data_IF_472808087184
#
_entry.id   IF_472808087184
#
_cell.length_a   1.000
_cell.length_b   1.000
_cell.length_c   1.000
_cell.angle_alpha   90.00
_cell.angle_beta   90.00
_cell.angle_gamma   90.00
#
_symmetry.space_group_name_H-M   'P 1'
#
loop_
_entity.id
_entity.type
_entity.pdbx_description
1 polymer ?
#
# COMPACT_ATOMS: atom_id res chain seq x y z
N UNK A 1 2.01 -17.85 -16.37
CA UNK A 1 3.44 -17.80 -15.08
C UNK A 1 3.53 -16.69 -14.78
N UNK A 2 3.82 -16.20 -14.21
CA UNK A 2 3.97 -14.61 -13.54
C UNK A 2 5.98 -14.65 -13.82
N UNK A 3 6.39 -15.60 -13.75
CA UNK A 3 8.15 -15.34 -13.95
C UNK A 3 8.11 -15.20 -15.01
N UNK A 4 7.06 -15.82 -16.52
CA UNK A 4 7.32 -15.93 -17.70
C UNK A 4 6.75 -14.36 -18.41
N UNK A 5 5.48 -13.98 -17.70
CA UNK A 5 5.05 -12.71 -18.18
C UNK A 5 6.29 -11.52 -17.33
N UNK A 6 6.68 -11.03 -16.15
CA UNK A 6 7.95 -10.42 -15.43
C UNK A 6 9.40 -10.62 -16.73
N UNK A 7 9.66 -11.57 -17.31
CA UNK A 7 10.44 -11.71 -17.79
C UNK A 7 10.34 -11.55 -19.39
N UNK A 8 9.11 -11.16 -19.89
CA UNK A 8 8.85 -10.90 -21.59
C UNK A 8 9.15 -9.06 -21.33
N UNK A 9 8.78 -8.59 -19.94
CA UNK A 9 8.16 -7.32 -19.88
C UNK A 9 6.65 -6.55 -20.37
N UNK A 10 5.93 -7.79 -21.01
CA UNK A 10 4.90 -7.86 -21.85
C UNK A 10 3.93 -7.63 -20.84
N UNK A 11 2.85 -6.67 -20.73
CA UNK A 11 1.44 -7.57 -20.59
C UNK A 11 0.79 -8.41 -20.96
N UNK A 12 0.43 -9.38 -20.40
CA UNK A 12 -0.22 -10.61 -20.30
C UNK A 12 -2.03 -11.01 -19.91
N UNK A 13 -2.65 -10.72 -20.64
CA UNK A 13 -4.22 -11.09 -20.21
C UNK A 13 -4.49 -12.12 -19.40
N UNK A 14 -3.56 -13.32 -19.91
CA UNK A 14 -4.03 -14.42 -19.39
C UNK A 14 -3.32 -14.40 -17.86
N UNK A 15 -2.34 -13.54 -17.40
CA UNK A 15 -1.78 -13.51 -16.18
C UNK A 15 -2.65 -12.46 -15.32
N UNK A 16 -3.33 -11.19 -16.15
CA UNK A 16 -4.30 -10.83 -15.65
C UNK A 16 -5.71 -11.36 -15.07
N UNK A 17 -6.04 -12.58 -15.54
CA UNK A 17 -7.36 -13.54 -15.39
C UNK A 17 -6.81 -14.47 -14.00
N UNK A 18 -5.85 -14.51 -14.36
CA UNK A 18 -5.11 -15.03 -12.98
C UNK A 18 -5.32 -14.26 -12.15
N UNK A 19 -4.94 -13.84 -11.52
CA UNK A 19 -4.22 -12.64 -10.65
C UNK A 19 -5.63 -12.19 -10.38
N UNK A 20 -7.05 -11.83 -11.27
CA UNK A 20 -8.43 -11.53 -10.82
C UNK A 20 -8.97 -13.13 -9.88
N UNK A 21 -8.25 -13.98 -10.78
CA UNK A 21 -9.48 -15.47 -9.74
C UNK A 21 -8.81 -15.34 -8.12
N UNK A 22 -7.19 -14.82 -8.08
CA UNK A 22 -6.69 -14.99 -7.00
C UNK A 22 -6.98 -14.32 -5.93
N UNK A 23 -7.31 -12.59 -6.41
CA UNK A 23 -8.04 -11.66 -5.53
C UNK A 23 -8.93 -12.26 -5.57
N UNK A 24 -9.94 -12.84 -6.07
CA UNK A 24 -11.40 -12.87 -5.60
C UNK A 24 -10.94 -14.27 -4.42
N UNK A 25 -10.46 -14.97 -4.79
CA UNK A 25 -10.72 -15.82 -3.69
C UNK A 25 -9.44 -15.95 -2.49
N UNK A 26 -8.89 -14.61 -2.28
CA UNK A 26 -8.31 -14.49 -1.20
C UNK A 26 -8.51 -12.84 -0.22
N UNK A 27 -9.64 -12.58 -1.02
CA UNK A 27 -10.68 -11.16 -1.02
C UNK A 27 -9.61 -10.02 -0.94
N UNK A 28 -8.58 -10.31 -1.34
CA UNK A 28 -7.45 -9.17 -1.58
C UNK A 28 -8.48 -7.95 -2.62
N UNK A 29 -7.93 -6.95 -2.38
CA UNK A 29 -8.55 -5.75 -3.19
C UNK A 29 -7.76 -5.93 -4.92
N UNK A 30 -6.61 -6.06 -4.66
CA UNK A 30 -6.00 -5.72 -6.10
C UNK A 30 -4.30 -6.42 -5.58
N UNK A 31 -4.06 -7.19 -6.49
CA UNK A 31 -2.34 -7.91 -6.65
C UNK A 31 -2.35 -7.83 -8.26
N UNK A 32 -1.03 -7.05 -8.25
CA UNK A 32 -0.49 -6.69 -9.09
C UNK A 32 1.15 -7.34 -9.48
N UNK A 33 1.46 -7.06 -10.71
CA UNK A 33 3.06 -8.06 -10.95
C UNK A 33 3.78 -6.25 -11.76
N UNK A 34 4.80 -5.92 -11.40
CA UNK A 34 5.66 -4.89 -11.67
C UNK A 34 7.31 -5.41 -12.21
N UNK A 35 7.53 -5.06 -13.21
CA UNK A 35 8.51 -5.43 -14.12
C UNK A 35 9.70 -4.44 -13.19
N UNK A 36 11.30 -4.65 -13.53
CA UNK A 36 12.37 -4.30 -13.12
C UNK A 36 12.34 -3.03 -13.15
N UNK A 37 11.52 -2.22 -13.87
CA UNK A 37 11.25 -0.73 -13.74
C UNK A 37 10.32 0.27 -13.07
N UNK A 38 9.84 -0.83 -12.34
CA UNK A 38 8.97 -0.42 -11.32
C UNK A 38 6.92 0.01 -12.31
N UNK A 39 6.78 -0.51 -13.95
CA UNK A 39 5.59 -0.84 -14.24
C UNK A 39 5.04 -1.26 -14.24
N UNK A 40 4.01 -1.83 -13.94
CA UNK A 40 2.97 -2.11 -14.13
C UNK A 40 2.36 -3.72 -14.86
N UNK A 41 2.77 -4.40 -14.96
CA UNK A 41 2.63 -5.40 -16.37
C UNK A 41 1.36 -6.07 -16.28
N UNK A 42 0.96 -6.21 -14.66
CA UNK A 42 -0.42 -7.36 -15.14
C UNK A 42 -1.00 -7.09 -13.29
N UNK A 43 -2.35 -6.77 -13.78
CA UNK A 43 -3.36 -6.31 -12.30
C UNK A 43 -4.66 -7.08 -12.65
N UNK A 44 -4.95 -7.28 -11.16
CA UNK A 44 -6.49 -8.10 -10.97
C UNK A 44 -7.51 -7.41 -11.10
N UNK A 45 -7.49 -6.20 -11.38
CA UNK A 45 -7.91 -5.06 -11.61
C UNK A 45 -7.66 -4.36 -13.21
N UNK A 46 -7.36 -5.48 -14.30
CA UNK A 46 -6.78 -5.14 -15.26
C UNK A 46 -7.86 -4.03 -15.85
N UNK A 47 -9.42 -4.48 -16.36
CA UNK A 47 -10.63 -4.31 -16.83
C UNK A 47 -11.77 -3.68 -16.13
N UNK A 48 -10.66 -2.57 -15.05
CA UNK A 48 -11.56 -1.46 -14.58
C UNK A 48 -11.37 -0.28 -14.51
N UNK A 49 -11.94 0.71 -14.35
CA UNK A 49 -11.25 2.16 -14.29
C UNK A 49 -10.75 2.66 -13.44
N UNK A 50 -10.55 1.99 -12.34
CA UNK A 50 -9.48 2.28 -11.42
C UNK A 50 -8.18 0.95 -11.56
N UNK A 51 -7.78 0.75 -12.80
CA UNK A 51 -7.26 -0.57 -12.86
C UNK A 51 -5.60 0.27 -12.81
N UNK A 52 -4.80 -1.14 -12.32
CA UNK A 52 -3.12 -0.40 -12.03
C UNK A 52 -2.24 -0.73 -13.15
N UNK A 53 -2.99 -1.73 -14.10
CA UNK A 53 -2.07 -1.64 -14.86
C UNK A 53 -1.59 -0.44 -16.05
N UNK A 54 -0.38 -0.77 -16.30
CA UNK A 54 0.63 0.75 -16.89
C UNK A 54 0.98 1.60 -16.46
N UNK A 55 0.44 1.60 -14.69
CA UNK A 55 0.95 2.94 -13.60
C UNK A 55 2.79 2.52 -13.32
N UNK A 56 3.41 3.78 -13.14
CA UNK A 56 4.89 3.60 -12.64
C UNK A 56 4.58 3.54 -11.56
N UNK A 57 5.42 2.71 -10.85
CA UNK A 57 5.31 2.90 -8.81
C UNK A 57 6.95 2.96 -8.88
N UNK A 58 7.85 3.10 -9.73
CA UNK A 58 9.49 2.69 -9.35
C UNK A 58 9.73 4.03 -8.37
N UNK A 59 9.05 4.76 -7.89
CA UNK A 59 9.14 5.91 -6.94
C UNK A 59 8.93 5.54 -5.71
N UNK A 60 7.87 4.29 -5.61
CA UNK A 60 7.17 3.80 -4.06
C UNK A 60 8.51 2.94 -3.60
N UNK A 61 8.29 2.94 -1.98
CA UNK A 61 9.11 2.59 -0.83
C UNK A 61 9.00 0.84 -1.10
N UNK A 62 7.61 0.86 -1.15
CA UNK A 62 7.04 -0.87 -1.41
C UNK A 62 7.63 -1.36 -2.62
N UNK A 63 8.03 -0.78 -3.59
CA UNK A 63 8.46 -1.73 -4.58
C UNK A 63 10.32 -1.44 -4.55
N UNK A 64 10.87 -0.51 -4.32
CA UNK A 64 12.33 0.20 -4.44
C UNK A 64 13.00 -0.85 -3.06
N UNK A 65 12.48 -1.20 -1.94
CA UNK A 65 12.63 -1.91 -1.18
C UNK A 65 12.40 -3.26 -1.14
N UNK A 66 11.46 -4.23 -1.66
CA UNK A 66 11.57 -5.18 -2.34
C UNK A 66 12.32 -5.73 -2.85
N UNK A 67 12.93 -4.95 -3.86
CA UNK A 67 13.61 -4.67 -5.20
C UNK A 67 14.99 -5.45 -4.22
N UNK A 68 15.72 -4.12 -3.38
CA UNK A 68 16.66 -4.54 -2.59
C UNK A 68 16.80 -5.51 -1.73
N UNK A 69 15.53 -5.79 -0.49
CA UNK A 69 15.47 -6.86 0.17
C UNK A 69 15.12 -8.18 -0.05
N UNK A 70 14.42 -8.33 -1.57
CA UNK A 70 13.58 -9.20 -1.75
C UNK A 70 12.00 -9.28 -1.00
N UNK A 71 11.50 -8.64 0.21
CA UNK A 71 10.42 -8.40 0.69
C UNK A 71 10.49 -7.24 1.67
N UNK A 72 9.02 -6.51 1.18
CA UNK A 72 8.67 -5.27 2.56
C UNK A 72 6.92 -5.53 2.36
N UNK A 73 6.82 -4.87 3.62
CA UNK A 73 5.41 -4.81 4.00
C UNK A 73 5.59 -2.66 4.25
N UNK A 74 4.74 -1.98 3.18
CA UNK A 74 4.70 -0.90 3.94
C UNK A 74 3.06 -0.69 3.84
N UNK A 75 2.77 0.65 4.69
CA UNK A 75 1.73 0.80 4.45
C UNK A 75 1.52 2.45 3.64
N UNK A 76 0.75 2.70 2.64
CA UNK A 76 0.40 4.02 1.92
C UNK A 76 -0.95 4.01 1.54
N UNK A 77 -1.07 5.52 1.56
CA UNK A 77 -1.92 6.07 0.65
C UNK A 77 -2.22 5.06 -0.97
N UNK A 78 -3.21 4.76 -1.64
CA UNK A 78 -3.20 4.37 -2.60
C UNK A 78 -3.37 5.91 -3.72
N UNK A 79 -2.01 5.79 -4.71
CA UNK A 79 -2.35 6.65 -5.60
C UNK A 79 -3.54 6.94 -6.59
N UNK A 80 -3.96 5.59 -7.07
CA UNK A 80 -4.86 5.47 -8.09
C UNK A 80 -6.28 5.38 -7.15
N UNK A 81 -6.73 4.33 -6.82
CA UNK A 81 -7.83 4.31 -5.29
C UNK A 81 -7.58 5.41 -4.53
N UNK A 82 -7.17 5.90 -4.48
CA UNK A 82 -7.03 6.74 -2.93
C UNK A 82 -7.60 6.39 -1.46
N UNK A 83 -7.29 4.98 -1.74
CA UNK A 83 -7.55 4.40 -0.43
C UNK A 83 -6.27 3.99 0.20
N UNK A 84 -6.20 4.15 1.41
CA UNK A 84 -4.92 3.22 2.15
C UNK A 84 -5.18 1.95 2.40
N UNK A 85 -4.13 1.42 2.69
CA UNK A 85 -3.35 -0.02 2.55
C UNK A 85 -2.31 -0.53 2.92
N UNK A 86 -2.02 -1.92 3.54
CA UNK A 86 -0.94 -2.50 3.55
C UNK A 86 -0.51 -3.11 2.41
N UNK A 87 0.94 -2.49 1.23
CA UNK A 87 1.17 -2.95 0.43
C UNK A 87 2.34 -4.83 0.77
N UNK A 88 1.98 -5.83 0.71
CA UNK A 88 3.11 -6.82 0.65
C UNK A 88 3.65 -6.87 -0.40
N UNK A 89 4.58 -6.73 -0.34
CA UNK A 89 5.52 -7.15 -1.88
C UNK A 89 6.97 -7.64 -1.66
N UNK A 90 6.82 -8.96 -2.87
CA UNK A 90 7.98 -9.85 -3.40
C UNK A 90 8.49 -9.44 -4.32
N UNK A 91 9.82 -9.46 -4.48
CA UNK A 91 11.17 -9.96 -5.44
C UNK A 91 10.69 -11.61 -5.74
N UNK A 92 10.36 -11.11 -7.70
CA UNK A 92 10.60 -13.04 -8.10
C UNK A 92 11.64 -12.49 -8.58
N UNK A 93 12.54 -13.55 -8.50
CA UNK A 93 13.76 -13.66 -9.01
C UNK A 93 13.83 -15.60 -9.84
N UNK A 94 14.81 -15.03 -10.99
CA UNK A 94 15.01 -16.42 -11.69
C UNK A 94 16.67 -16.55 -12.00
N UNK A 95 17.12 -17.90 -11.83
CA UNK A 95 18.11 -18.19 -11.81
C UNK A 95 19.20 -16.90 -10.67
N UNK A 96 18.29 -16.39 -9.93
CA UNK A 96 19.55 -15.50 -8.95
C UNK A 96 19.57 -14.00 -9.11
N UNK A 97 18.28 -14.18 -10.57
CA UNK A 97 18.35 -12.25 -11.39
C UNK A 97 16.62 -12.01 -11.06
N UNK A 98 16.64 -10.42 -10.75
CA UNK A 98 15.56 -9.87 -10.18
C UNK A 98 14.74 -9.84 -11.52
N UNK A 99 13.34 -10.27 -11.95
CA UNK A 99 12.11 -9.92 -13.02
C UNK A 99 11.85 -9.02 -12.61
N UNK A 100 11.27 -8.70 -11.06
CA UNK A 100 10.10 -8.08 -10.99
C UNK A 100 9.60 -8.07 -9.57
N UNK A 101 8.36 -7.45 -9.34
CA UNK A 101 8.00 -7.69 -7.65
C UNK A 101 6.40 -7.77 -7.93
N UNK A 102 5.79 -8.68 -7.19
CA UNK A 102 4.68 -9.00 -7.07
C UNK A 102 4.06 -8.22 -5.95
N UNK A 103 2.75 -7.33 -5.72
CA UNK A 103 2.17 -6.76 -4.89
C UNK A 103 1.13 -6.86 -4.81
N UNK A 104 0.24 -7.39 -2.91
CA UNK A 104 -0.87 -7.71 -3.10
C UNK A 104 -1.48 -6.28 -2.03
N UNK A 105 -2.16 -5.58 -2.33
CA UNK A 105 -2.78 -4.61 -1.45
C UNK A 105 -3.70 -5.35 -0.53
N UNK A 106 -3.77 -4.87 0.72
CA UNK A 106 -4.69 -5.41 1.52
C UNK A 106 -5.56 -4.07 2.45
N UNK A 107 -6.69 -3.62 2.28
CA UNK A 107 -7.34 -2.83 2.83
C UNK A 107 -7.90 -3.37 4.09
N UNK A 108 -8.21 -2.13 5.35
CA UNK A 108 -8.73 -2.31 6.50
C UNK A 108 -9.89 -1.94 6.67
N UNK A 109 -10.89 -1.56 5.92
CA UNK A 109 -12.26 -1.34 6.06
C UNK A 109 -13.17 -1.90 6.85
N UNK A 110 -13.20 -3.43 6.70
CA UNK A 110 -14.11 -4.12 7.16
C UNK A 110 -13.82 -4.06 8.62
N UNK A 111 -12.14 -3.88 9.18
CA UNK A 111 -11.74 -4.21 10.69
C UNK A 111 -12.44 -2.64 11.33
N UNK A 112 -11.75 -1.47 10.81
CA UNK A 112 -12.84 0.07 10.85
C UNK A 112 -14.26 -0.04 11.29
N UNK A 113 -14.96 -0.89 10.65
CA UNK A 113 -16.25 -1.07 10.52
C UNK A 113 -16.50 -1.65 11.77
N UNK A 114 -15.94 -2.80 11.75
CA UNK A 114 -16.02 -3.52 13.09
C UNK A 114 -15.61 -3.09 14.63
N UNK A 115 -14.76 -2.09 14.71
CA UNK A 115 -14.61 -1.07 15.36
C UNK A 115 -15.49 -0.01 16.10
N UNK A 116 -15.78 0.44 14.77
CA UNK A 116 -17.04 1.77 14.97
C UNK A 116 -18.16 0.85 15.67
N UNK A 117 -18.39 -0.52 15.34
CA UNK A 117 -20.15 -0.90 15.86
C UNK A 117 -19.46 -1.34 17.42
N UNK A 118 -18.28 -1.68 18.09
CA UNK A 118 -18.14 -2.60 19.19
C UNK A 118 -17.92 -0.87 20.18
N UNK A 119 -18.26 0.58 19.67
CA UNK A 119 -18.12 1.76 20.10
C UNK A 119 -16.67 1.87 20.91
N UNK A 120 -15.40 1.39 20.38
CA UNK A 120 -14.39 1.37 20.92
C UNK A 120 -13.92 2.36 20.15
N UNK A 121 -13.40 3.60 21.25
CA UNK A 121 -11.80 4.07 20.60
C UNK A 121 -10.49 2.98 20.54
N UNK A 122 -10.65 3.25 19.25
CA UNK A 122 -9.30 1.83 18.61
C UNK A 122 -8.56 2.76 17.11
N UNK A 123 -7.02 2.65 17.50
CA UNK A 123 -6.51 3.33 16.11
C UNK A 123 -5.42 2.09 16.24
N UNK A 124 -5.06 2.10 15.07
CA UNK A 124 -3.56 1.63 14.62
C UNK A 124 -2.40 2.99 13.91
N UNK A 125 -1.36 2.88 14.66
CA UNK A 125 -0.50 3.68 14.58
C UNK A 125 0.91 3.53 13.85
N UNK A 126 1.46 3.99 12.76
CA UNK A 126 2.92 3.78 12.51
C UNK A 126 4.17 4.21 13.22
N UNK A 127 5.38 3.55 12.65
CA UNK A 127 6.49 4.13 13.69
C UNK A 127 6.62 5.67 14.26
N UNK A 128 6.13 6.50 13.08
CA UNK A 128 5.84 7.98 12.91
C UNK A 128 5.08 8.76 14.10
N UNK A 129 3.91 7.77 14.11
CA UNK A 129 2.61 8.29 15.06
C UNK A 129 1.50 8.73 14.06
N UNK A 130 1.48 8.18 12.98
CA UNK A 130 0.67 8.59 11.92
C UNK A 130 -0.19 7.33 11.99
N UNK A 131 -1.68 8.32 12.29
CA UNK A 131 -3.00 7.30 12.28
C UNK A 131 -3.30 6.58 11.17
N UNK A 132 -3.22 5.47 10.78
CA UNK A 132 -3.48 4.66 9.36
C UNK A 132 -4.66 4.21 9.51
N UNK A 133 -5.33 3.45 10.78
CA UNK A 133 -6.45 3.09 10.94
C UNK A 133 -7.42 3.72 12.17
N UNK A 134 -8.33 4.00 12.02
CA UNK A 134 -9.42 4.52 13.16
C UNK A 134 -10.88 4.05 12.97
N UNK A 135 -11.25 3.86 14.29
CA UNK A 135 -13.03 3.36 14.67
C UNK A 135 -13.41 4.91 14.53
N UNK A 136 -12.47 6.06 14.71
CA UNK A 136 -13.31 7.55 13.90
C UNK A 136 -12.32 7.65 12.81
N UNK A 137 -13.12 7.95 11.52
CA UNK A 137 -12.34 8.19 10.53
C UNK A 137 -11.60 9.43 10.03
N UNK A 138 -11.90 10.38 10.78
CA UNK A 138 -12.06 12.10 11.12
C UNK A 138 -10.05 11.86 11.76
N UNK A 139 -9.39 11.15 12.31
CA UNK A 139 -8.23 10.85 13.08
C UNK A 139 -7.09 10.36 12.18
N UNK A 140 -8.20 9.53 11.21
CA UNK A 140 -6.88 8.78 9.72
C UNK A 140 -5.99 9.96 9.21
N UNK A 141 -4.26 9.56 9.22
CA UNK A 141 -3.75 10.23 8.61
C UNK A 141 -3.41 11.87 9.44
N UNK A 142 -3.99 11.35 10.64
CA UNK A 142 -3.35 12.49 11.59
C UNK A 142 -2.85 12.10 12.75
N UNK A 143 -1.57 12.89 12.96
CA UNK A 143 -0.21 12.17 13.75
C UNK A 143 -0.60 12.87 15.59
N UNK A 144 -0.21 11.46 16.23
CA UNK A 144 -0.18 11.54 17.47
C UNK A 144 0.65 12.03 17.99
N UNK A 145 1.84 12.67 17.63
CA UNK A 145 3.10 13.61 18.05
C UNK A 145 3.64 14.25 16.21
N UNK A 146 3.88 15.19 16.98
CA UNK A 146 4.69 16.14 15.98
C UNK A 146 5.67 15.89 15.13
N UNK A 147 6.02 16.01 13.84
CA UNK A 147 6.95 14.94 12.84
C UNK A 147 7.75 16.19 12.67
N UNK A 148 9.31 16.04 12.66
CA UNK A 148 10.11 17.01 12.46
C UNK A 148 10.14 17.32 11.43
N UNK A 149 10.67 18.34 10.57
CA UNK A 149 10.53 18.87 9.33
C UNK A 149 11.54 18.06 7.99
N UNK A 150 12.16 17.22 8.70
CA UNK A 150 12.88 16.24 8.16
C UNK A 150 12.29 14.81 7.50
N UNK A 151 10.83 14.50 8.46
CA UNK A 151 10.26 13.52 8.47
C UNK A 151 9.35 13.60 7.66
N UNK A 152 8.82 15.59 7.43
CA UNK A 152 7.72 15.69 6.48
C UNK A 152 8.62 15.45 5.06
N UNK A 153 9.42 15.87 4.81
CA UNK A 153 10.09 16.23 3.56
C UNK A 153 10.55 14.79 2.66
N UNK A 154 10.73 13.91 3.49
CA UNK A 154 10.81 11.79 3.78
C UNK A 154 9.14 11.44 3.05
N UNK A 155 8.65 11.68 3.78
CA UNK A 155 7.10 11.08 3.59
C UNK A 155 6.42 12.17 2.13
N UNK A 156 6.58 13.15 1.78
CA UNK A 156 6.40 13.73 1.08
C UNK A 156 7.01 13.39 -0.35
N UNK A 157 8.32 13.24 -0.20
CA UNK A 157 9.15 12.29 -1.63
C UNK A 157 8.55 10.99 -1.94
N UNK A 158 8.57 10.17 -1.05
CA UNK A 158 7.44 8.74 -1.43
C UNK A 158 6.53 8.90 -1.14
N UNK A 159 5.69 9.70 -1.41
CA UNK A 159 4.28 9.97 -1.47
C UNK A 159 2.94 9.02 -0.43
N UNK A 160 4.01 8.54 0.48
CA UNK A 160 3.38 7.68 1.11
C UNK A 160 1.97 7.80 1.58
N UNK A 161 2.16 8.92 2.36
CA UNK A 161 0.52 9.34 2.30
C UNK A 161 0.25 10.58 1.67
N UNK A 162 0.47 10.67 0.25
CA UNK A 162 0.10 11.33 -0.77
C UNK A 162 0.20 13.17 -0.37
N UNK A 163 -0.47 14.28 -0.84
CA UNK A 163 -0.43 15.78 -0.50
C UNK A 163 -1.05 15.75 0.57
N UNK A 164 -1.23 14.80 1.79
CA UNK A 164 -2.16 14.89 2.93
C UNK A 164 -1.32 15.51 3.92
N UNK A 165 -1.68 16.40 4.41
CA UNK A 165 -1.16 17.17 5.50
C UNK A 165 -0.55 16.94 6.75
N UNK A 166 -1.03 15.55 7.16
CA UNK A 166 -0.65 15.01 8.52
C UNK A 166 -0.79 15.80 9.67
N UNK A 167 -1.85 16.56 9.78
CA UNK A 167 -2.41 17.48 11.07
C UNK A 167 -2.02 16.60 12.46
N UNK A 168 -1.08 17.17 13.30
CA UNK A 168 -1.49 16.67 14.98
C UNK A 168 -2.96 16.28 15.01
N UNK A 169 -3.13 15.28 15.87
CA UNK A 169 -4.77 15.09 16.52
C UNK A 169 -4.87 15.72 17.75
N UNK A 170 -6.07 16.54 17.81
CA UNK A 170 -6.19 17.11 19.09
C UNK A 170 -6.21 15.83 20.18
N UNK A 171 -6.62 14.83 20.18
CA UNK A 171 -6.17 13.92 21.12
C UNK A 171 -5.05 13.59 21.55
N UNK A 172 -3.86 14.44 21.55
CA UNK A 172 -2.55 14.27 21.97
C UNK A 172 -2.56 15.55 23.19
N UNK A 173 -3.72 16.43 23.27
CA UNK A 173 -3.83 17.10 24.47
C UNK A 173 -4.79 16.87 25.72
N UNK A 174 -5.16 15.42 25.73
CA UNK A 174 -6.08 15.08 26.67
C UNK A 174 -5.16 13.75 27.90
N UNK A 175 -3.99 13.44 27.52
CA UNK A 175 -3.47 12.16 28.22
C UNK A 175 -2.53 12.79 29.50
N UNK A 176 -3.40 13.82 30.73
CA UNK A 176 -2.73 13.40 31.56
C UNK A 176 -3.79 12.94 32.67
N UNK A 177 -3.09 11.28 32.37
CA UNK A 177 -4.03 10.82 33.39
C UNK A 177 -3.28 11.16 35.06
N UNK A 178 -4.57 10.96 36.25
CA UNK A 178 -4.67 11.33 37.49
C UNK A 178 -3.80 10.73 37.68
#
# INVERSE_FOLDING_TARGET
>A
DVRAALASGTVDPALNAKLALLAARTGAPVIYALDTQGMTIAASNADRPDSFLGHDYRYRDYFTKAMASGATEFFALGSVSGRPGLYLSRRIDRAGRPLGVVVVKVEFDRIAQAWIQDHMATFVVDADGVILISSDPRLEFHTTRALSPARRRTLAQTRQFGTLPLLLSSMSSSNSLP
#
